data_IF_443116747456
#
_entry.id   IF_443116747456
#
_cell.length_a   1.000
_cell.length_b   1.000
_cell.length_c   1.000
_cell.angle_alpha   90.00
_cell.angle_beta   90.00
_cell.angle_gamma   90.00
#
_symmetry.space_group_name_H-M   'P 1'
#
loop_
_entity.id
_entity.type
_entity.pdbx_description
1 polymer ?
#
# COMPACT_ATOMS: atom_id res chain seq x y z
N UNK A 1 10.48 37.53 -10.72
CA UNK A 1 10.54 37.17 -11.18
C UNK A 1 10.06 37.36 -13.15
N UNK A 2 10.54 38.08 -14.15
CA UNK A 2 9.36 38.43 -15.35
C UNK A 2 9.28 37.08 -16.52
N UNK A 3 8.09 36.52 -16.72
CA UNK A 3 8.22 35.68 -17.57
C UNK A 3 7.47 36.50 -18.72
N UNK A 4 8.45 36.50 -19.77
CA UNK A 4 7.77 37.22 -21.37
C UNK A 4 6.96 36.15 -21.93
N UNK A 5 5.80 36.76 -22.59
CA UNK A 5 4.54 36.02 -22.95
C UNK A 5 4.68 36.14 -24.25
N UNK A 6 5.65 34.52 -24.84
CA UNK A 6 5.85 34.38 -26.10
C UNK A 6 6.54 33.46 -26.92
N UNK A 7 6.78 32.66 -26.21
CA UNK A 7 7.05 30.73 -26.04
C UNK A 7 6.66 30.36 -25.68
N UNK A 8 5.72 29.18 -26.64
CA UNK A 8 4.86 28.26 -26.10
C UNK A 8 5.51 27.30 -25.23
N UNK A 9 6.77 27.08 -25.20
CA UNK A 9 7.57 26.08 -24.45
C UNK A 9 7.74 26.69 -22.59
N UNK A 10 7.81 27.94 -22.78
CA UNK A 10 8.08 29.03 -21.42
C UNK A 10 6.55 28.69 -20.41
N UNK A 11 5.54 28.54 -21.50
CA UNK A 11 4.52 28.56 -20.96
C UNK A 11 3.58 27.44 -20.40
N UNK A 12 4.11 26.09 -21.11
CA UNK A 12 4.49 24.79 -20.14
C UNK A 12 4.86 24.76 -18.99
N UNK A 13 6.20 25.37 -19.13
CA UNK A 13 7.50 24.83 -18.13
C UNK A 13 7.07 25.36 -17.19
N UNK A 14 5.88 27.03 -16.94
CA UNK A 14 6.42 27.32 -15.90
C UNK A 14 4.77 27.05 -14.89
N UNK A 15 4.01 26.26 -15.87
CA UNK A 15 2.88 25.42 -15.62
C UNK A 15 3.01 24.03 -15.17
N UNK A 16 3.73 23.73 -15.46
CA UNK A 16 4.34 22.50 -14.65
C UNK A 16 5.24 22.76 -13.61
N UNK A 17 5.88 23.89 -13.09
CA UNK A 17 6.63 24.27 -12.20
C UNK A 17 5.65 24.44 -11.08
N UNK A 18 4.67 25.31 -11.59
CA UNK A 18 3.39 25.75 -10.45
C UNK A 18 2.88 24.79 -10.02
N UNK A 19 2.37 23.99 -10.85
CA UNK A 19 1.33 22.60 -10.56
C UNK A 19 2.08 21.08 -10.06
N UNK A 20 3.73 20.66 -10.48
CA UNK A 20 4.13 19.46 -9.63
C UNK A 20 5.18 19.71 -8.55
N UNK A 21 5.94 20.91 -8.78
CA UNK A 21 7.12 21.37 -7.31
C UNK A 21 6.24 21.34 -6.08
N UNK A 22 5.40 22.19 -5.74
CA UNK A 22 4.06 22.18 -4.41
C UNK A 22 3.76 20.45 -4.44
N UNK A 23 3.57 19.49 -5.19
CA UNK A 23 3.30 18.40 -4.87
C UNK A 23 4.40 17.18 -4.93
N UNK A 24 5.88 17.91 -5.06
CA UNK A 24 6.46 16.72 -4.33
C UNK A 24 7.02 16.52 -2.61
N UNK A 25 6.70 17.27 -2.01
CA UNK A 25 6.52 16.99 -0.62
C UNK A 25 5.08 15.89 -0.41
N UNK A 26 4.34 16.05 -0.51
CA UNK A 26 3.50 14.92 -0.99
C UNK A 26 3.50 13.69 -1.41
N UNK A 27 4.27 13.65 -2.78
CA UNK A 27 4.88 12.26 -3.30
C UNK A 27 5.90 11.48 -2.20
N UNK A 28 6.77 12.69 -1.96
CA UNK A 28 7.61 12.39 -0.68
C UNK A 28 6.94 11.60 0.40
N UNK A 29 6.12 12.40 1.06
CA UNK A 29 5.60 11.78 2.29
C UNK A 29 4.46 10.86 1.70
N UNK A 30 4.17 10.09 1.10
CA UNK A 30 3.48 9.10 0.34
C UNK A 30 4.10 7.72 0.90
N UNK A 31 5.35 8.30 -0.31
CA UNK A 31 6.82 7.18 -0.44
C UNK A 31 7.15 6.75 0.86
N UNK A 32 7.43 7.87 2.15
CA UNK A 32 7.93 7.08 3.46
C UNK A 32 6.65 6.69 4.14
N UNK A 33 5.64 6.89 4.02
CA UNK A 33 4.26 6.07 4.42
C UNK A 33 4.16 4.97 3.87
N UNK A 34 4.59 4.77 2.65
CA UNK A 34 4.43 2.68 1.93
C UNK A 34 5.33 2.38 2.52
N UNK A 35 6.82 2.85 2.48
CA UNK A 35 7.85 1.97 2.68
C UNK A 35 7.98 2.03 4.55
N UNK A 36 7.13 3.13 5.76
CA UNK A 36 7.05 2.85 6.76
C UNK A 36 5.82 1.73 6.82
N UNK A 37 4.81 1.59 5.92
CA UNK A 37 4.14 0.75 6.38
C UNK A 37 4.08 -0.64 5.75
N UNK A 38 5.06 -1.26 4.96
CA UNK A 38 6.05 -2.09 4.33
C UNK A 38 6.76 -2.49 5.49
N UNK A 39 7.65 -2.11 6.03
CA UNK A 39 8.74 -2.27 7.52
C UNK A 39 7.47 -3.24 8.52
N UNK A 40 6.56 -2.19 8.47
CA UNK A 40 5.36 -2.50 9.78
C UNK A 40 5.50 -3.67 9.69
N UNK A 41 4.62 -3.84 8.02
CA UNK A 41 3.56 -5.75 8.26
C UNK A 41 5.02 -6.40 8.16
N UNK A 42 6.04 -6.52 7.78
CA UNK A 42 6.89 -7.27 7.96
C UNK A 42 8.10 -7.58 9.50
N UNK A 43 7.75 -6.72 10.06
CA UNK A 43 7.93 -6.83 11.83
C UNK A 43 6.98 -7.23 12.16
N UNK A 44 5.74 -7.27 12.11
CA UNK A 44 4.54 -7.32 12.57
C UNK A 44 4.60 -9.37 12.42
N UNK A 45 4.71 -9.52 11.47
CA UNK A 45 5.30 -11.26 10.76
C UNK A 45 6.08 -11.87 11.43
N UNK A 46 7.58 -11.29 11.33
CA UNK A 46 8.48 -11.44 12.15
C UNK A 46 8.60 -11.64 13.71
N UNK A 47 7.49 -10.82 14.14
CA UNK A 47 7.35 -10.78 15.56
C UNK A 47 6.21 -11.69 16.62
N UNK A 48 5.33 -12.02 15.49
CA UNK A 48 3.62 -12.18 15.78
C UNK A 48 2.96 -13.77 15.18
N UNK A 49 4.25 -13.73 14.01
CA UNK A 49 4.33 -14.79 12.61
C UNK A 49 2.61 -14.39 11.87
N UNK A 50 2.12 -15.35 10.93
CA UNK A 50 0.76 -15.00 10.57
C UNK A 50 0.32 -16.25 10.37
N UNK A 51 -1.32 -16.57 10.92
CA UNK A 51 -2.43 -17.73 10.70
C UNK A 51 -2.36 -17.86 8.95
N UNK A 52 -1.93 -17.32 8.57
CA UNK A 52 -2.15 -17.42 7.21
C UNK A 52 -1.33 -16.57 6.14
N UNK A 53 -1.02 -16.80 5.26
CA UNK A 53 0.23 -15.80 4.25
C UNK A 53 -0.48 -14.92 4.16
N UNK A 54 0.42 -14.09 3.94
CA UNK A 54 0.57 -12.53 4.08
C UNK A 54 1.37 -12.21 2.61
N UNK A 55 0.66 -11.52 1.80
CA UNK A 55 1.00 -11.09 0.52
C UNK A 55 1.62 -9.71 0.20
N UNK A 56 2.86 -9.41 0.27
CA UNK A 56 3.51 -8.08 0.71
C UNK A 56 3.39 -7.13 -0.28
N UNK A 57 2.34 -7.13 -1.43
CA UNK A 57 2.45 -6.35 -2.39
C UNK A 57 0.81 -6.09 -2.47
N UNK A 58 0.25 -6.65 -1.77
CA UNK A 58 -0.70 -6.37 -2.02
C UNK A 58 -1.64 -5.27 -1.12
N UNK A 59 -2.78 -4.53 -1.59
CA UNK A 59 -3.05 -3.19 -1.03
C UNK A 59 -3.49 -3.19 0.46
N UNK A 60 -4.00 -4.31 0.49
CA UNK A 60 -5.21 -5.46 1.78
C UNK A 60 -4.85 -6.88 2.03
N UNK A 61 -4.60 -7.12 2.79
CA UNK A 61 -4.91 -8.80 3.81
C UNK A 61 -5.72 -9.08 4.80
N UNK A 62 -6.65 -9.08 4.49
CA UNK A 62 -7.86 -9.28 5.29
C UNK A 62 -7.96 -10.59 5.63
N UNK A 63 -7.34 -11.91 5.19
CA UNK A 63 -6.99 -13.01 6.00
C UNK A 63 -6.71 -12.92 7.25
N UNK A 64 -7.65 -14.34 7.79
CA UNK A 64 -7.47 -14.82 9.35
C UNK A 64 -8.30 -15.52 9.63
N UNK A 65 -8.21 -16.76 10.48
CA UNK A 65 -8.61 -17.90 11.25
C UNK A 65 -10.10 -17.78 10.82
N UNK A 66 -10.90 -16.84 10.21
CA UNK A 66 -12.27 -17.06 10.22
C UNK A 66 -12.65 -16.50 8.96
N UNK A 67 -11.73 -15.89 8.18
CA UNK A 67 -11.76 -14.84 6.93
C UNK A 67 -10.92 -15.39 5.83
N UNK A 68 -11.35 -15.66 4.42
CA UNK A 68 -10.82 -15.77 3.08
C UNK A 68 -9.60 -14.57 2.71
N UNK A 69 -8.95 -15.04 1.81
CA UNK A 69 -8.50 -13.74 1.33
C UNK A 69 -8.74 -12.74 0.83
N UNK A 70 -10.21 -13.05 0.23
CA UNK A 70 -10.96 -12.33 -0.48
C UNK A 70 -12.00 -11.32 0.34
N UNK A 71 -12.19 -11.78 1.63
CA UNK A 71 -12.95 -10.58 2.86
C UNK A 71 -14.13 -10.95 3.02
N UNK A 72 -14.10 -12.65 2.61
CA UNK A 72 -15.84 -13.50 2.40
C UNK A 72 -15.29 -14.43 3.96
N UNK A 73 -15.93 -15.51 4.71
CA UNK A 73 -16.01 -15.53 5.71
C UNK A 73 -15.84 -17.49 5.05
N UNK A 74 -14.79 -18.02 5.92
CA UNK A 74 -14.53 -19.40 5.48
C UNK A 74 -15.32 -20.66 5.40
N UNK A 75 -15.13 -21.21 4.09
CA UNK A 75 -16.53 -22.27 4.01
C UNK A 75 -15.49 -23.76 4.77
N UNK A 76 -16.33 -24.30 5.57
CA UNK A 76 -15.85 -25.31 6.01
C UNK A 76 -14.84 -25.33 7.31
N UNK A 77 -15.02 -24.31 7.60
CA UNK A 77 -14.20 -23.91 8.52
C UNK A 77 -14.78 -23.88 10.50
N UNK A 78 -15.82 -24.50 10.78
CA UNK A 78 -16.61 -25.04 11.77
C UNK A 78 -15.99 -25.90 12.72
N UNK A 79 -15.05 -26.93 12.42
CA UNK A 79 -14.59 -28.02 12.82
C UNK A 79 -12.98 -28.49 12.67
N UNK A 80 -12.50 -29.19 14.02
CA UNK A 80 -11.16 -29.41 13.97
C UNK A 80 -10.80 -30.54 12.45
N UNK A 81 -9.93 -29.97 11.50
CA UNK A 81 -9.26 -30.53 10.43
C UNK A 81 -7.48 -31.34 11.36
N UNK A 82 -7.96 -32.78 10.69
CA UNK A 82 -6.85 -33.58 11.07
C UNK A 82 -5.51 -33.41 10.76
N UNK A 83 -5.54 -32.57 9.91
CA UNK A 83 -4.01 -31.86 9.26
C UNK A 83 -3.84 -30.94 9.47
N UNK A 84 -4.25 -30.28 10.49
CA UNK A 84 -4.07 -28.96 11.07
C UNK A 84 -5.31 -27.71 10.18
N UNK A 85 -4.57 -26.27 10.83
CA UNK A 85 -5.53 -25.47 10.47
C UNK A 85 -5.95 -25.26 9.10
N UNK A 86 -7.88 -25.21 8.28
CA UNK A 86 -7.69 -24.94 7.28
C UNK A 86 -8.15 -23.38 7.23
N UNK A 87 -6.92 -22.63 7.27
CA UNK A 87 -6.40 -21.86 6.62
C UNK A 87 -6.26 -21.10 4.94
#
# INVERSE_FOLDING_TARGET
MSTAPGILRLSFANLTLLLDVPQLPAIFAANCFHNYRTYGQELRLILRGADDIIYPFNRVNVQNRYVNKMGRPRKYNTGPCPLGLPY
#
